data_IF_913401116479
#
_entry.id   IF_913401116479
#
_cell.length_a   1.000
_cell.length_b   1.000
_cell.length_c   1.000
_cell.angle_alpha   90.00
_cell.angle_beta   90.00
_cell.angle_gamma   90.00
#
_symmetry.space_group_name_H-M   'P 1'
#
loop_
_entity.id
_entity.type
_entity.pdbx_description
1 polymer ?
#
# COMPACT_ATOMS: atom_id res chain seq x y z
N UNK A 1 -13.26 -2.35 -16.95
CA UNK A 1 -12.54 -2.56 -15.10
C UNK A 1 -12.59 -4.67 -15.75
N UNK A 2 -11.58 -5.35 -14.58
CA UNK A 2 -11.69 -7.01 -14.59
C UNK A 2 -12.59 -6.99 -13.97
N UNK A 3 -13.31 -8.46 -13.79
CA UNK A 3 -14.37 -8.44 -12.98
C UNK A 3 -13.71 -9.44 -11.87
N UNK A 4 -12.49 -9.49 -11.69
CA UNK A 4 -11.80 -10.58 -10.71
C UNK A 4 -10.74 -9.55 -10.08
N UNK A 5 -10.86 -8.36 -10.26
CA UNK A 5 -9.73 -7.76 -9.34
C UNK A 5 -9.63 -7.48 -8.06
N UNK A 6 -8.55 -7.75 -7.62
CA UNK A 6 -8.22 -7.64 -6.10
C UNK A 6 -8.07 -6.18 -5.31
N UNK A 7 -8.34 -5.87 -4.37
CA UNK A 7 -8.31 -5.04 -3.20
C UNK A 7 -6.92 -5.04 -2.57
N UNK A 8 -6.26 -4.45 -2.08
CA UNK A 8 -5.27 -4.29 -1.24
C UNK A 8 -5.86 -3.35 -0.37
N UNK A 9 -5.38 -3.71 0.58
CA UNK A 9 -5.25 -2.70 2.23
C UNK A 9 -4.13 -3.10 2.75
N UNK A 10 -3.37 -1.90 2.99
CA UNK A 10 -2.09 -2.33 3.42
C UNK A 10 -1.43 -1.12 4.55
N UNK A 11 -1.32 -1.51 5.88
CA UNK A 11 -1.36 -0.39 6.82
C UNK A 11 0.14 -0.64 6.88
N UNK A 12 0.76 0.89 7.34
CA UNK A 12 1.92 0.91 8.16
C UNK A 12 1.57 1.98 9.19
N UNK A 13 2.16 1.74 10.33
CA UNK A 13 1.74 2.62 11.55
C UNK A 13 3.49 3.17 11.38
N UNK A 14 3.58 3.88 11.93
CA UNK A 14 4.83 5.01 11.78
C UNK A 14 4.97 5.46 13.20
N UNK A 15 6.11 5.22 14.00
CA UNK A 15 6.48 5.63 15.72
C UNK A 15 6.35 7.43 15.35
N UNK A 16 5.78 7.28 16.72
CA UNK A 16 5.08 8.87 17.00
C UNK A 16 6.29 9.69 16.93
N UNK A 17 7.64 9.58 17.07
CA UNK A 17 8.66 10.61 16.42
C UNK A 17 9.06 10.37 14.80
N UNK A 18 8.36 9.88 13.77
CA UNK A 18 8.80 9.55 13.02
C UNK A 18 7.69 9.56 11.45
N UNK A 19 6.66 10.25 11.73
CA UNK A 19 5.68 10.53 11.16
C UNK A 19 5.82 11.52 9.47
N UNK A 20 6.68 11.81 9.64
CA UNK A 20 7.03 13.37 9.02
C UNK A 20 7.59 12.33 7.87
N UNK A 21 9.04 11.59 8.15
CA UNK A 21 10.00 10.62 8.03
C UNK A 21 8.79 9.36 6.85
N UNK A 22 8.38 8.89 7.57
CA UNK A 22 7.20 7.47 7.35
C UNK A 22 6.17 8.57 5.94
N UNK A 23 5.15 9.24 6.05
CA UNK A 23 4.85 10.10 5.14
C UNK A 23 5.47 10.55 3.87
N UNK A 24 6.50 10.81 3.67
CA UNK A 24 7.40 11.19 2.42
C UNK A 24 8.08 10.06 1.81
N UNK A 25 8.66 9.05 2.82
CA UNK A 25 8.72 7.70 1.89
C UNK A 25 7.59 6.97 1.64
N UNK A 26 6.47 6.90 2.26
CA UNK A 26 5.53 6.63 1.62
C UNK A 26 4.50 6.81 0.45
N UNK A 27 4.72 8.22 0.04
CA UNK A 27 4.10 9.09 -0.86
C UNK A 27 5.02 9.07 -1.95
N UNK A 28 6.42 9.02 -1.79
CA UNK A 28 6.85 8.82 -2.93
C UNK A 28 7.01 7.27 -3.56
N UNK A 29 6.43 6.38 -3.44
CA UNK A 29 5.70 4.98 -3.80
C UNK A 29 4.60 5.22 -4.70
N UNK A 30 3.52 6.47 -4.59
CA UNK A 30 2.40 6.30 -5.30
C UNK A 30 2.74 6.23 -6.63
N UNK A 31 3.57 7.54 -7.44
CA UNK A 31 3.69 8.14 -9.02
C UNK A 31 4.61 6.75 -9.54
N UNK A 32 5.49 5.76 -9.07
CA UNK A 32 5.91 4.65 -9.41
C UNK A 32 5.39 3.73 -9.76
N UNK A 33 4.66 3.15 -8.51
CA UNK A 33 3.21 2.24 -8.12
C UNK A 33 2.12 2.47 -9.41
N UNK A 34 1.99 3.51 -9.24
CA UNK A 34 0.58 3.77 -10.67
C UNK A 34 0.73 3.51 -12.17
N UNK A 35 2.11 3.22 -12.17
CA UNK A 35 2.78 3.23 -13.52
C UNK A 35 3.17 1.92 -13.86
N UNK A 36 2.83 0.76 -12.40
CA UNK A 36 2.91 -0.71 -12.73
C UNK A 36 1.88 -1.06 -13.54
N UNK A 37 2.52 -2.41 -14.41
CA UNK A 37 1.48 -3.14 -15.39
C UNK A 37 0.32 -3.87 -14.18
N UNK A 38 -0.81 -3.37 -14.59
CA UNK A 38 -1.98 -4.02 -13.70
C UNK A 38 -2.60 -3.48 -12.45
N UNK A 39 -1.55 -2.23 -11.97
CA UNK A 39 -2.49 -0.73 -11.18
C UNK A 39 -3.18 -0.51 -11.74
N UNK A 40 -4.75 -0.75 -11.15
CA UNK A 40 -5.64 0.17 -11.36
C UNK A 40 -5.91 1.40 -10.33
N UNK A 41 -6.11 1.19 -9.44
CA UNK A 41 -5.25 2.73 -8.13
C UNK A 41 -5.09 2.23 -7.56
N UNK A 42 -4.45 3.20 -6.79
CA UNK A 42 -3.37 3.20 -5.63
C UNK A 42 -3.49 4.53 -4.76
N UNK A 43 -3.78 4.28 -3.59
CA UNK A 43 -4.06 5.32 -2.67
C UNK A 43 -3.49 5.75 -1.28
N UNK A 44 -2.68 6.39 -1.15
CA UNK A 44 -2.34 6.31 0.07
C UNK A 44 -3.38 7.59 1.30
N UNK A 45 -3.42 7.18 2.16
CA UNK A 45 -4.69 7.47 3.46
C UNK A 45 -3.80 7.72 4.64
N UNK A 46 -4.22 9.20 5.64
CA UNK A 46 -3.64 9.05 6.93
C UNK A 46 -4.75 9.39 7.39
N UNK A 47 -5.25 8.60 8.76
CA UNK A 47 -5.94 8.46 9.92
C UNK A 47 -6.43 10.09 10.09
N UNK A 48 -7.22 10.47 9.75
CA UNK A 48 -7.69 11.69 10.90
C UNK A 48 -7.55 11.53 12.70
N UNK A 49 -7.71 10.53 12.99
CA UNK A 49 -7.37 11.02 14.35
C UNK A 49 -6.15 10.12 15.03
N UNK A 50 -5.76 9.50 14.31
CA UNK A 50 -4.43 8.84 14.44
C UNK A 50 -3.19 9.38 13.19
N UNK A 51 -3.12 10.05 13.47
CA UNK A 51 -1.64 10.75 12.38
C UNK A 51 -0.40 9.57 12.08
N UNK A 52 -0.45 8.38 13.16
CA UNK A 52 0.75 7.70 12.82
C UNK A 52 0.24 6.53 12.23
N UNK A 53 -0.75 6.64 11.94
CA UNK A 53 -1.52 5.07 11.00
C UNK A 53 -1.30 6.10 9.37
N UNK A 54 -1.33 5.10 8.64
CA UNK A 54 -1.08 5.39 7.21
C UNK A 54 -1.40 4.06 6.44
N UNK A 55 -2.73 4.12 5.76
CA UNK A 55 -3.35 2.98 4.86
C UNK A 55 -2.84 3.38 3.67
N UNK A 56 -2.49 2.56 2.78
CA UNK A 56 -2.78 2.01 1.17
C UNK A 56 -4.11 1.27 1.09
N UNK A 57 -4.83 1.48 0.12
CA UNK A 57 -6.23 1.22 -0.81
C UNK A 57 -5.63 1.39 -2.08
N UNK A 58 -6.07 -0.21 -2.82
CA UNK A 58 -5.41 -0.58 -4.19
C UNK A 58 -6.09 -1.22 -4.74
N UNK A 59 -6.23 -1.49 -6.28
CA UNK A 59 -6.60 -2.12 -7.09
C UNK A 59 -5.69 -2.64 -8.23
N UNK A 60 -5.77 -4.08 -8.09
CA UNK A 60 -5.28 -4.37 -9.34
C UNK A 60 -5.60 -5.41 -9.75
N UNK A 61 -5.02 -5.72 -11.23
CA UNK A 61 -5.64 -6.68 -12.00
C UNK A 61 -5.57 -7.79 -11.72
N UNK A 62 -4.62 -8.80 -11.34
CA UNK A 62 -4.83 -9.81 -10.41
C UNK A 62 -3.57 -10.27 -9.38
N UNK A 63 -3.43 -11.09 -8.83
CA UNK A 63 -2.31 -11.69 -7.82
C UNK A 63 -1.21 -11.73 -8.61
N UNK A 64 -1.23 -12.08 -9.78
CA UNK A 64 0.57 -11.80 -10.49
C UNK A 64 1.01 -10.77 -10.47
N UNK A 65 0.16 -9.46 -10.73
CA UNK A 65 0.20 -7.96 -10.99
C UNK A 65 0.68 -7.66 -9.65
N UNK A 66 0.34 -8.06 -8.30
CA UNK A 66 0.45 -7.84 -6.95
C UNK A 66 1.84 -8.38 -6.36
N UNK A 67 2.34 -10.00 -6.92
CA UNK A 67 3.72 -10.02 -6.89
C UNK A 67 4.48 -9.60 -7.40
N UNK A 68 4.31 -8.90 -8.81
CA UNK A 68 5.21 -8.27 -9.20
C UNK A 68 5.56 -7.04 -8.55
N UNK A 69 4.49 -6.37 -7.92
CA UNK A 69 4.83 -5.01 -7.43
C UNK A 69 5.50 -5.15 -6.01
N UNK A 70 5.40 -6.45 -4.97
CA UNK A 70 5.87 -6.40 -4.09
C UNK A 70 7.83 -6.93 -4.52
N UNK A 71 8.02 -7.08 -5.62
CA UNK A 71 9.16 -7.41 -6.31
C UNK A 71 10.42 -6.38 -6.39
N UNK A 72 9.95 -4.99 -6.65
CA UNK A 72 10.18 -3.91 -7.23
C UNK A 72 10.58 -3.34 -6.36
N UNK A 73 11.72 -2.18 -7.23
CA UNK A 73 13.02 -1.78 -6.03
C UNK A 73 12.42 -0.47 -5.74
N UNK A 74 11.40 0.22 -6.17
CA UNK A 74 10.78 1.02 -5.14
C UNK A 74 9.76 0.44 -4.16
N UNK A 75 9.33 -0.75 -3.91
CA UNK A 75 9.01 -1.17 -2.84
C UNK A 75 10.02 -1.93 -2.02
N UNK A 76 11.41 -2.46 -2.51
CA UNK A 76 12.33 -2.75 -1.62
C UNK A 76 13.49 -1.91 -1.21
N UNK A 77 13.53 -0.39 -1.71
CA UNK A 77 13.53 1.02 -1.12
C UNK A 77 13.22 1.56 0.06
N UNK A 78 11.84 0.99 -0.22
CA UNK A 78 11.03 1.27 0.99
C UNK A 78 11.14 1.05 2.46
N UNK A 79 10.96 -0.05 1.91
CA UNK A 79 11.08 -1.57 2.99
C UNK A 79 12.02 -1.06 4.01
N UNK A 80 13.38 -0.90 3.01
CA UNK A 80 14.92 -0.43 3.99
C UNK A 80 14.87 0.67 4.62
N UNK A 81 14.03 1.84 3.67
CA UNK A 81 13.83 3.13 4.59
C UNK A 81 12.96 3.05 5.90
N UNK A 82 12.13 2.70 5.57
CA UNK A 82 11.46 2.20 7.13
C UNK A 82 11.57 1.68 8.30
N UNK A 83 12.57 0.73 7.84
CA UNK A 83 13.38 -0.08 8.85
C UNK A 83 13.79 1.08 10.45
N UNK A 84 13.24 0.41 11.91
CA UNK A 84 13.31 1.65 12.83
C UNK A 84 12.45 2.76 12.99
N UNK A 85 11.37 3.06 11.91
CA UNK A 85 10.46 4.30 11.54
C UNK A 85 9.25 3.78 11.69
N UNK A 86 9.27 2.64 12.17
CA UNK A 86 7.44 1.99 12.35
C UNK A 86 7.49 1.07 13.65
N UNK A 87 6.69 1.54 13.87
CA UNK A 87 5.95 0.77 15.15
C UNK A 87 5.92 -1.05 15.52
N UNK A 88 5.80 -1.12 14.26
CA UNK A 88 5.19 -2.50 13.85
C UNK A 88 5.22 -3.10 11.93
N UNK A 89 5.41 -4.39 11.85
CA UNK A 89 5.53 -4.74 10.49
C UNK A 89 4.16 -4.61 9.90
N UNK A 90 4.79 -3.43 8.70
CA UNK A 90 3.55 -3.43 7.72
C UNK A 90 2.43 -4.73 7.52
N UNK A 91 1.23 -4.13 7.49
CA UNK A 91 0.25 -5.54 7.44
C UNK A 91 -0.53 -5.15 6.30
N UNK A 92 0.24 -6.27 5.56
CA UNK A 92 -0.58 -6.26 3.36
C UNK A 92 -1.48 -7.10 3.51
N UNK A 93 -2.63 -6.77 3.48
CA UNK A 93 -3.87 -7.99 3.05
C UNK A 93 -4.62 -7.84 2.12
N UNK A 94 -5.14 -8.84 0.91
CA UNK A 94 -5.51 -8.64 -0.35
C UNK A 94 -7.32 -9.16 -0.02
N UNK A 95 -7.58 -8.86 -0.71
CA UNK A 95 -9.27 -8.71 -0.51
C UNK A 95 -9.98 -9.04 -1.76
N UNK A 96 -11.00 -9.89 -2.04
CA UNK A 96 -11.88 -10.11 -3.28
C UNK A 96 -13.18 -9.21 -2.59
N UNK A 97 -13.76 -8.85 -4.03
CA UNK A 97 -14.79 -7.92 -3.82
C UNK A 97 -16.04 -8.64 -3.36
N UNK A 98 -16.99 -8.73 -2.57
CA UNK A 98 -18.27 -9.35 -2.42
C UNK A 98 -19.16 -9.37 -3.46
N UNK A 99 -19.10 -10.28 -4.19
CA UNK A 99 -20.65 -9.56 -5.23
C UNK A 99 -21.86 -9.91 -4.32
N UNK A 100 -23.04 -9.14 -4.30
CA UNK A 100 -24.42 -9.28 -3.98
C UNK A 100 -24.65 -10.09 -4.59
N UNK A 101 -25.56 -10.93 -4.23
CA UNK A 101 -25.91 -12.20 -5.35
C UNK A 101 -27.65 -11.76 -4.92
N UNK A 102 -28.43 -12.15 -6.37
CA UNK A 102 -29.57 -11.65 -6.56
C UNK A 102 -30.73 -12.90 -5.64
#
# INVERSE_FOLDING_TARGET
MPENSIRIVARVVASPDSVSQVRTILSDLVEPTRKEAGCISYELLQNQTDHTDFTFVEEWTSDAAIDAHLTTKHIADALTKLAGLVSSEPDIRRYNVVKKEK
#
